data_IF_262901340509
#
_entry.id   IF_262901340509
#
_cell.length_a   1.000
_cell.length_b   1.000
_cell.length_c   1.000
_cell.angle_alpha   90.00
_cell.angle_beta   90.00
_cell.angle_gamma   90.00
#
_symmetry.space_group_name_H-M   'P 1'
#
loop_
_entity.id
_entity.type
_entity.pdbx_description
1 polymer ?
#
# COMPACT_ATOMS: atom_id res chain seq x y z
N UNK A 1 57.88 -25.91 -46.39
CA UNK A 1 57.84 -26.44 -45.06
C UNK A 1 56.37 -25.25 -44.85
N UNK A 2 55.06 -26.22 -44.76
CA UNK A 2 54.10 -25.47 -44.66
C UNK A 2 53.73 -25.67 -42.97
N UNK A 3 53.78 -24.71 -42.27
CA UNK A 3 53.26 -24.12 -40.90
C UNK A 3 52.18 -24.82 -40.98
N UNK A 4 51.56 -25.67 -40.49
CA UNK A 4 50.34 -25.94 -40.08
C UNK A 4 49.72 -25.07 -39.16
N UNK A 5 49.40 -23.81 -39.49
CA UNK A 5 48.64 -23.26 -37.97
C UNK A 5 47.78 -24.12 -37.48
N UNK A 6 48.36 -24.60 -36.37
CA UNK A 6 47.34 -25.69 -35.50
C UNK A 6 46.96 -24.42 -35.06
N UNK A 7 45.41 -23.99 -34.82
CA UNK A 7 44.59 -23.45 -34.03
C UNK A 7 44.40 -24.34 -32.63
N UNK A 8 44.97 -23.46 -31.48
CA UNK A 8 44.62 -24.16 -30.27
C UNK A 8 43.45 -23.92 -29.85
N UNK A 9 42.78 -24.85 -28.55
CA UNK A 9 40.88 -24.72 -28.39
C UNK A 9 41.18 -23.52 -27.93
N UNK A 10 39.93 -23.02 -27.75
CA UNK A 10 39.21 -21.61 -27.19
C UNK A 10 40.19 -21.03 -25.93
N UNK A 11 40.86 -20.12 -25.29
CA UNK A 11 40.52 -19.60 -24.02
C UNK A 11 39.67 -19.69 -23.39
N UNK A 12 39.24 -19.78 -22.24
CA UNK A 12 37.87 -19.73 -20.81
C UNK A 12 36.63 -18.10 -21.08
N UNK A 13 35.98 -18.33 -21.78
CA UNK A 13 35.55 -17.08 -21.93
C UNK A 13 35.33 -16.11 -21.03
N UNK A 14 34.82 -15.27 -20.76
CA UNK A 14 34.87 -14.37 -19.23
C UNK A 14 33.22 -13.56 -19.32
N UNK A 15 32.74 -14.00 -18.59
CA UNK A 15 30.91 -13.43 -18.11
C UNK A 15 31.34 -12.15 -17.72
N UNK A 16 30.28 -11.24 -18.36
CA UNK A 16 30.23 -9.82 -17.87
C UNK A 16 29.22 -9.49 -16.78
N UNK A 17 29.90 -8.82 -15.84
CA UNK A 17 28.40 -8.70 -14.65
C UNK A 17 26.77 -7.97 -15.83
N UNK A 18 25.94 -8.61 -14.48
CA UNK A 18 25.11 -7.83 -15.10
C UNK A 18 24.90 -6.56 -14.82
N UNK A 19 24.48 -6.14 -15.80
CA UNK A 19 24.61 -4.71 -16.19
C UNK A 19 22.85 -3.82 -16.19
N UNK A 20 22.67 -2.57 -15.51
CA UNK A 20 21.13 -2.37 -15.04
C UNK A 20 20.13 -2.15 -16.27
N UNK A 21 18.99 -2.98 -16.13
CA UNK A 21 17.88 -2.90 -17.44
C UNK A 21 18.21 -4.16 -18.41
N UNK A 22 19.37 -5.23 -17.92
CA UNK A 22 19.63 -6.48 -18.97
C UNK A 22 18.62 -7.32 -18.51
N UNK A 23 17.68 -7.47 -17.83
CA UNK A 23 16.65 -8.29 -17.22
C UNK A 23 15.52 -7.78 -17.54
N UNK A 24 14.23 -8.65 -17.67
CA UNK A 24 12.72 -8.58 -17.58
C UNK A 24 12.67 -9.62 -16.37
N UNK A 25 11.42 -9.44 -16.31
CA UNK A 25 10.78 -10.14 -15.40
C UNK A 25 11.03 -11.59 -15.44
N UNK A 26 11.14 -12.26 -16.59
CA UNK A 26 11.03 -13.62 -16.53
C UNK A 26 12.46 -13.66 -17.35
N UNK A 27 12.98 -13.01 -18.28
CA UNK A 27 14.53 -13.40 -19.01
C UNK A 27 15.54 -12.43 -18.54
N UNK A 28 16.96 -13.17 -18.54
CA UNK A 28 18.03 -12.28 -18.47
C UNK A 28 18.98 -11.95 -19.71
N UNK A 29 19.65 -10.94 -20.22
CA UNK A 29 20.45 -10.58 -21.01
C UNK A 29 22.17 -11.18 -20.68
N UNK A 30 22.60 -12.10 -21.01
CA UNK A 30 23.94 -12.63 -20.39
C UNK A 30 24.56 -12.04 -21.43
N UNK A 31 26.10 -11.40 -21.31
CA UNK A 31 26.91 -11.06 -22.38
C UNK A 31 28.11 -11.55 -21.61
N UNK A 32 29.37 -11.84 -22.70
CA UNK A 32 30.38 -12.61 -22.45
C UNK A 32 31.65 -12.18 -22.85
N UNK A 33 32.71 -12.01 -22.98
CA UNK A 33 34.06 -11.48 -23.64
C UNK A 33 35.26 -12.62 -23.81
N UNK A 34 35.79 -12.69 -24.79
CA UNK A 34 36.86 -13.43 -25.32
C UNK A 34 38.67 -13.13 -25.23
N UNK A 35 39.42 -13.90 -24.97
CA UNK A 35 40.77 -12.66 -25.42
C UNK A 35 40.52 -12.81 -26.89
N UNK A 36 41.52 -11.46 -27.19
CA UNK A 36 41.32 -11.15 -28.77
C UNK A 36 41.76 -12.06 -30.04
N UNK A 37 42.58 -13.04 -29.56
CA UNK A 37 43.18 -14.17 -30.79
C UNK A 37 42.30 -15.62 -30.97
N UNK A 38 41.31 -15.77 -30.02
CA UNK A 38 40.94 -17.24 -30.14
C UNK A 38 39.92 -17.09 -31.53
N UNK A 39 39.70 -18.06 -32.34
CA UNK A 39 38.49 -18.43 -33.28
C UNK A 39 37.72 -19.25 -32.97
N UNK A 40 36.20 -18.81 -32.98
CA UNK A 40 35.11 -19.67 -31.66
C UNK A 40 34.58 -19.84 -33.29
N UNK A 41 34.00 -20.99 -33.31
CA UNK A 41 32.42 -21.58 -33.86
C UNK A 41 31.14 -21.42 -33.32
N UNK A 42 30.80 -21.71 -31.88
CA UNK A 42 29.76 -21.47 -31.34
C UNK A 42 30.39 -21.64 -29.56
N UNK A 43 29.11 -21.01 -28.94
CA UNK A 43 29.36 -21.42 -27.77
C UNK A 43 28.18 -21.71 -27.32
N UNK A 44 28.37 -22.46 -25.68
CA UNK A 44 27.17 -23.03 -24.77
C UNK A 44 27.15 -22.44 -23.87
N UNK A 45 26.12 -21.81 -23.53
CA UNK A 45 25.83 -21.10 -22.34
C UNK A 45 24.99 -21.80 -21.62
N UNK A 46 25.73 -22.18 -20.20
CA UNK A 46 24.76 -23.05 -19.15
C UNK A 46 24.32 -22.24 -18.09
N UNK A 47 23.08 -22.23 -17.59
CA UNK A 47 22.31 -22.03 -16.28
C UNK A 47 21.53 -22.92 -15.57
N UNK A 48 21.37 -22.46 -13.70
CA UNK A 48 20.87 -23.43 -13.06
C UNK A 48 19.98 -21.89 -12.49
N UNK A 49 18.89 -22.21 -11.50
CA UNK A 49 18.23 -21.88 -10.65
C UNK A 49 19.37 -21.98 -9.57
N UNK A 50 19.30 -20.49 -8.29
CA UNK A 50 19.84 -20.85 -7.17
C UNK A 50 19.24 -20.91 -6.17
N UNK A 51 19.00 -22.41 -5.47
CA UNK A 51 18.48 -22.63 -4.73
C UNK A 51 19.04 -22.50 -2.99
N UNK A 52 18.35 -21.96 -2.32
CA UNK A 52 18.71 -21.47 -0.79
C UNK A 52 19.07 -23.14 -0.17
N UNK A 53 19.98 -22.96 0.10
CA UNK A 53 20.33 -24.44 0.80
C UNK A 53 19.16 -24.81 2.12
N UNK A 54 18.39 -25.19 1.81
CA UNK A 54 17.39 -26.58 2.68
C UNK A 54 18.08 -27.68 2.83
N UNK A 55 18.62 -28.12 3.87
CA UNK A 55 19.56 -29.20 4.78
C UNK A 55 19.19 -31.01 3.82
N UNK A 56 19.85 -31.24 3.28
CA UNK A 56 19.43 -32.50 2.55
C UNK A 56 18.20 -33.12 2.73
N UNK A 57 17.43 -33.18 2.03
CA UNK A 57 16.07 -34.01 2.11
C UNK A 57 16.23 -35.16 0.50
N UNK A 58 17.30 -36.43 0.59
CA UNK A 58 17.31 -36.53 -0.57
C UNK A 58 16.34 -36.76 -1.72
N UNK A 59 17.25 -35.77 -2.46
CA UNK A 59 16.98 -35.51 -3.81
C UNK A 59 17.99 -36.56 -4.59
N UNK A 60 17.64 -37.69 -5.08
CA UNK A 60 18.74 -38.43 -6.32
C UNK A 60 19.55 -37.49 -7.60
N UNK A 61 18.67 -36.04 -8.01
CA UNK A 61 18.48 -35.42 -9.26
C UNK A 61 19.74 -34.16 -8.80
N UNK A 62 20.63 -34.03 -9.18
CA UNK A 62 21.80 -32.56 -9.27
C UNK A 62 20.46 -32.02 -9.91
N UNK A 63 21.18 -30.36 -9.56
CA UNK A 63 20.02 -29.51 -10.44
C UNK A 63 19.87 -29.59 -11.39
N UNK A 64 18.47 -29.21 -12.32
CA UNK A 64 18.60 -29.10 -13.64
C UNK A 64 19.52 -27.87 -14.44
N UNK A 65 20.37 -28.92 -14.69
CA UNK A 65 21.50 -27.90 -15.66
C UNK A 65 20.84 -27.35 -17.02
N UNK A 66 19.94 -26.46 -17.55
CA UNK A 66 19.77 -26.05 -18.73
C UNK A 66 20.92 -25.05 -19.55
N UNK A 67 20.75 -25.69 -21.10
CA UNK A 67 22.22 -24.93 -21.55
C UNK A 67 21.42 -24.45 -23.17
N UNK A 68 22.01 -22.95 -23.85
CA UNK A 68 21.64 -22.89 -24.58
C UNK A 68 22.73 -22.70 -25.34
N UNK A 69 22.82 -23.14 -26.88
CA UNK A 69 23.75 -22.69 -28.51
C UNK A 69 23.44 -21.79 -28.67
N UNK A 70 24.81 -20.57 -28.86
CA UNK A 70 24.76 -19.60 -29.39
C UNK A 70 25.73 -19.09 -30.45
N UNK A 71 26.24 -18.21 -31.46
CA UNK A 71 27.07 -17.93 -32.06
C UNK A 71 27.39 -16.24 -31.92
N UNK A 72 26.83 -15.66 -30.93
CA UNK A 72 27.12 -14.17 -30.58
C UNK A 72 28.03 -14.42 -29.30
N UNK A 73 28.61 -13.59 -28.73
CA UNK A 73 28.74 -13.11 -27.39
C UNK A 73 27.87 -12.85 -26.52
N UNK A 74 26.23 -12.89 -26.92
CA UNK A 74 25.61 -12.97 -25.60
C UNK A 74 24.55 -13.73 -25.90
N UNK A 75 23.34 -14.11 -24.76
CA UNK A 75 22.29 -14.69 -25.07
C UNK A 75 21.09 -14.00 -24.40
N UNK A 76 20.07 -14.50 -25.19
CA UNK A 76 18.93 -14.43 -24.11
C UNK A 76 18.02 -15.29 -23.73
N UNK A 77 18.34 -15.62 -22.46
CA UNK A 77 17.43 -16.69 -21.68
C UNK A 77 16.07 -16.28 -21.15
N UNK A 78 15.00 -16.89 -21.56
CA UNK A 78 13.36 -16.36 -21.01
C UNK A 78 13.05 -17.88 -20.22
N UNK A 79 11.47 -17.49 -19.87
CA UNK A 79 10.71 -18.58 -19.48
C UNK A 79 11.33 -18.69 -18.07
N UNK A 80 11.80 -17.88 -17.32
CA UNK A 80 12.54 -17.71 -15.95
C UNK A 80 11.59 -17.33 -14.82
N UNK A 81 11.21 -17.44 -13.63
CA UNK A 81 11.03 -16.95 -12.55
C UNK A 81 11.27 -15.32 -12.12
N UNK A 82 10.25 -14.45 -11.78
CA UNK A 82 10.50 -13.56 -11.44
C UNK A 82 11.31 -13.04 -9.93
N UNK A 83 12.33 -12.40 -9.89
CA UNK A 83 12.57 -12.26 -8.64
C UNK A 83 13.87 -13.15 -8.09
N UNK A 84 14.38 -14.09 -9.26
CA UNK A 84 15.25 -15.62 -8.57
C UNK A 84 16.59 -15.25 -9.40
N UNK A 85 17.38 -15.61 -8.56
CA UNK A 85 18.91 -15.82 -8.79
C UNK A 85 19.35 -16.54 -9.67
N UNK A 86 19.92 -16.88 -10.84
CA UNK A 86 20.04 -18.20 -11.85
C UNK A 86 21.83 -17.16 -12.17
N UNK A 87 22.30 -18.87 -11.34
CA UNK A 87 24.16 -19.03 -11.81
C UNK A 87 24.19 -19.24 -13.25
N UNK A 88 24.77 -18.55 -14.17
CA UNK A 88 25.58 -18.74 -15.57
C UNK A 88 26.69 -18.84 -16.05
N UNK A 89 27.27 -19.93 -16.51
CA UNK A 89 29.13 -20.56 -17.04
C UNK A 89 28.47 -20.43 -18.76
N UNK A 90 29.39 -20.61 -19.16
CA UNK A 90 30.00 -20.77 -21.00
C UNK A 90 31.11 -21.01 -21.32
N UNK A 91 31.09 -21.98 -22.11
CA UNK A 91 32.32 -22.51 -22.78
C UNK A 91 32.16 -22.40 -24.30
N UNK A 92 33.30 -22.04 -24.91
CA UNK A 92 33.48 -21.85 -26.22
C UNK A 92 34.11 -22.90 -27.05
N UNK A 93 33.55 -23.31 -28.10
CA UNK A 93 34.00 -24.51 -29.49
C UNK A 93 34.44 -23.69 -30.19
N UNK A 94 35.66 -24.90 -30.75
CA UNK A 94 35.85 -23.99 -32.01
C UNK A 94 36.42 -25.85 -33.09
N UNK A 95 37.34 -25.67 -34.33
CA UNK A 95 37.21 -26.81 -34.55
C UNK A 95 38.44 -28.41 -34.16
N UNK A 96 39.19 -27.21 -32.99
CA UNK A 96 40.28 -28.18 -31.99
C UNK A 96 39.75 -28.64 -30.99
N UNK A 97 38.59 -28.06 -30.59
CA UNK A 97 38.31 -28.57 -29.00
C UNK A 97 37.16 -27.42 -28.34
N UNK A 98 37.19 -27.69 -27.10
CA UNK A 98 36.01 -27.08 -26.68
C UNK A 98 36.46 -25.83 -25.27
N UNK A 99 36.75 -24.88 -25.06
CA UNK A 99 37.51 -24.48 -23.72
C UNK A 99 37.20 -24.79 -22.36
N UNK A 100 38.01 -24.36 -21.21
CA UNK A 100 37.05 -24.74 -19.99
C UNK A 100 36.17 -23.54 -19.77
N UNK A 101 35.20 -23.81 -19.08
CA UNK A 101 34.28 -23.29 -18.35
C UNK A 101 34.49 -21.85 -17.36
N UNK A 102 33.58 -20.82 -18.21
CA UNK A 102 34.11 -19.64 -17.51
C UNK A 102 34.12 -19.53 -16.02
N UNK A 103 34.40 -18.79 -15.10
CA UNK A 103 33.96 -18.57 -13.40
C UNK A 103 32.18 -18.26 -13.69
N UNK A 104 32.13 -18.33 -12.91
CA UNK A 104 30.33 -18.45 -12.77
C UNK A 104 29.80 -17.44 -12.29
N UNK A 105 28.71 -17.12 -12.87
CA UNK A 105 28.21 -15.38 -12.70
C UNK A 105 26.32 -15.78 -12.20
N UNK A 106 26.37 -15.22 -11.24
CA UNK A 106 24.95 -15.00 -10.65
C UNK A 106 23.99 -13.47 -11.30
N UNK A 107 23.09 -13.99 -11.74
CA UNK A 107 22.26 -12.76 -12.21
C UNK A 107 21.02 -13.36 -11.83
N UNK A 108 20.02 -11.95 -11.58
CA UNK A 108 18.74 -11.59 -10.94
C UNK A 108 17.44 -11.48 -12.01
N UNK A 109 16.79 -11.89 -11.94
CA UNK A 109 15.72 -11.42 -12.91
C UNK A 109 15.03 -10.55 -12.45
N UNK A 110 13.99 -9.22 -12.67
CA UNK A 110 13.28 -8.19 -12.30
C UNK A 110 12.26 -8.45 -11.29
N UNK A 111 11.70 -8.11 -10.68
CA UNK A 111 11.27 -8.69 -9.28
C UNK A 111 9.27 -8.32 -9.99
N UNK A 112 8.43 -8.92 -9.57
CA UNK A 112 6.61 -8.85 -9.91
C UNK A 112 6.49 -7.65 -9.23
N UNK A 113 5.68 -6.80 -10.07
CA UNK A 113 5.21 -5.66 -9.42
C UNK A 113 4.48 -5.57 -8.04
N UNK A 114 4.67 -4.71 -7.14
CA UNK A 114 3.74 -4.99 -5.78
C UNK A 114 2.33 -4.48 -6.10
N UNK A 115 1.21 -5.07 -5.18
CA UNK A 115 0.28 -5.00 -4.71
C UNK A 115 -0.30 -3.95 -4.22
N UNK A 116 -0.68 -2.32 -4.59
CA UNK A 116 -1.30 -1.75 -3.32
C UNK A 116 -2.95 -2.11 -2.80
N UNK A 117 -2.52 -2.27 -1.30
CA UNK A 117 -3.87 -2.69 -0.08
C UNK A 117 -4.74 -1.69 -0.28
N UNK A 118 -5.50 -1.26 -0.99
CA UNK A 118 -6.25 -0.01 -0.91
C UNK A 118 -7.21 -0.12 0.22
N UNK A 119 -7.22 -0.95 0.97
CA UNK A 119 -8.01 -0.65 1.89
C UNK A 119 -7.39 -0.66 3.30
N UNK A 120 -6.49 -0.93 3.20
CA UNK A 120 -5.34 -0.12 4.11
C UNK A 120 -4.46 1.11 4.20
N UNK A 121 -4.78 1.65 2.58
CA UNK A 121 -4.17 3.41 2.43
C UNK A 121 -5.30 4.04 3.23
N UNK A 122 -4.61 5.27 4.18
CA UNK A 122 -5.48 6.31 4.69
C UNK A 122 -5.08 7.73 4.00
N UNK A 123 -5.64 8.46 3.53
CA UNK A 123 -5.29 9.98 3.32
C UNK A 123 -6.19 10.49 4.25
N UNK A 124 -5.25 11.94 4.26
CA UNK A 124 -5.75 13.31 4.66
C UNK A 124 -5.27 14.69 3.91
N UNK A 125 -5.55 15.81 4.17
CA UNK A 125 -5.30 16.72 3.35
C UNK A 125 -3.85 16.78 3.12
N UNK A 126 -3.14 16.58 4.07
CA UNK A 126 -1.81 16.81 3.93
C UNK A 126 -0.52 15.69 3.64
N UNK A 127 -1.34 14.42 4.00
CA UNK A 127 -0.60 13.37 3.42
C UNK A 127 -1.90 11.93 2.60
N UNK A 128 -0.76 11.16 3.32
CA UNK A 128 -1.07 9.89 2.48
C UNK A 128 -0.52 8.43 3.25
N UNK A 129 -1.26 7.88 3.67
CA UNK A 129 -0.23 6.54 4.04
C UNK A 129 -0.75 5.59 2.62
N UNK A 130 0.54 4.71 2.29
CA UNK A 130 -0.07 3.82 1.18
C UNK A 130 0.61 2.35 1.67
N UNK A 131 0.02 1.57 1.71
CA UNK A 131 0.85 0.13 1.76
C UNK A 131 -0.23 -1.11 0.70
N UNK A 132 1.20 -1.71 0.20
CA UNK A 132 1.14 -2.89 -0.45
C UNK A 132 1.92 -4.30 -0.39
N UNK A 133 1.51 -5.16 -0.82
CA UNK A 133 1.83 -6.16 -0.83
C UNK A 133 3.24 -6.33 -1.75
N UNK A 134 4.56 -7.15 -1.40
CA UNK A 134 5.36 -7.10 -2.48
C UNK A 134 5.88 -8.54 -3.59
N UNK A 135 4.27 -9.08 -3.27
CA UNK A 135 3.94 -9.94 -4.17
C UNK A 135 5.40 -10.94 -4.94
N UNK A 136 6.60 -10.94 -4.08
CA UNK A 136 7.86 -11.81 -4.53
C UNK A 136 7.86 -12.77 -2.96
N UNK A 137 8.44 -13.44 -3.50
CA UNK A 137 8.48 -14.72 -2.67
C UNK A 137 9.94 -14.41 -1.93
N UNK A 138 11.08 -14.43 -2.87
CA UNK A 138 12.49 -13.83 -2.19
C UNK A 138 12.16 -12.02 -1.94
N UNK A 139 13.30 -11.76 -1.06
CA UNK A 139 13.29 -10.08 -0.73
C UNK A 139 13.27 -9.78 -1.56
N UNK A 140 13.03 -8.41 -1.99
CA UNK A 140 13.54 -7.20 -2.54
C UNK A 140 14.49 -6.28 -2.13
N UNK A 141 15.63 -5.26 -2.74
CA UNK A 141 16.22 -4.74 -2.20
C UNK A 141 15.32 -3.04 -1.43
N UNK A 142 14.37 -2.73 -2.20
CA UNK A 142 13.46 -1.64 -1.99
C UNK A 142 12.31 -1.34 -2.99
N UNK A 143 11.63 -0.61 -2.70
CA UNK A 143 10.64 0.04 -3.63
C UNK A 143 10.91 1.31 -3.86
N UNK A 144 10.26 1.71 -5.13
CA UNK A 144 10.34 3.41 -5.69
C UNK A 144 8.62 3.84 -5.63
N UNK A 145 8.18 4.91 -4.84
CA UNK A 145 7.10 5.04 -5.02
C UNK A 145 6.59 6.16 -5.45
N UNK A 146 6.00 6.71 -7.06
CA UNK A 146 6.06 7.18 -7.91
C UNK A 146 4.84 7.99 -7.91
N UNK A 147 4.89 9.38 -7.63
CA UNK A 147 3.08 10.37 -7.72
C UNK A 147 3.27 11.02 -9.13
N UNK A 148 1.90 11.23 -9.27
CA UNK A 148 1.80 12.08 -10.55
C UNK A 148 0.46 12.34 -10.04
N UNK A 149 0.59 14.21 -9.92
CA UNK A 149 -0.82 15.11 -9.89
C UNK A 149 -1.59 14.75 -11.16
N UNK A 150 -2.77 14.78 -10.59
CA UNK A 150 -4.07 14.84 -11.60
C UNK A 150 -4.14 16.30 -11.95
N UNK A 151 -3.88 17.20 -12.65
CA UNK A 151 -4.10 18.54 -13.21
C UNK A 151 -5.98 18.73 -13.71
N UNK A 152 -6.20 19.39 -13.06
CA UNK A 152 -8.01 19.38 -13.86
C UNK A 152 -8.12 19.88 -15.40
N UNK A 153 -6.73 19.94 -16.12
CA UNK A 153 -6.57 20.04 -17.36
C UNK A 153 -5.86 19.09 -18.51
N UNK A 154 -6.39 17.94 -18.03
CA UNK A 154 -5.70 17.15 -18.59
C UNK A 154 -4.13 16.79 -19.02
N UNK A 155 -3.31 18.05 -18.38
CA UNK A 155 -2.02 17.33 -18.58
C UNK A 155 -1.21 16.28 -17.26
N UNK A 156 -0.79 16.07 -17.62
CA UNK A 156 -0.41 15.17 -16.71
C UNK A 156 0.85 15.35 -15.61
N UNK A 157 0.76 16.25 -14.73
CA UNK A 157 2.15 16.33 -13.62
C UNK A 157 3.13 15.56 -14.09
N UNK A 158 4.12 16.46 -13.15
CA UNK A 158 5.50 15.84 -12.94
C UNK A 158 5.24 14.76 -12.33
N UNK A 159 6.26 13.57 -12.37
CA UNK A 159 6.31 12.61 -11.75
C UNK A 159 7.42 13.23 -10.44
N UNK A 160 6.80 12.43 -9.51
CA UNK A 160 7.72 12.62 -8.27
C UNK A 160 7.88 11.15 -8.24
N UNK A 161 9.00 11.13 -7.41
CA UNK A 161 9.37 9.77 -7.03
C UNK A 161 9.89 9.50 -5.09
N UNK A 162 9.74 8.99 -4.77
CA UNK A 162 10.36 8.55 -3.34
C UNK A 162 11.00 6.86 -3.53
N UNK A 163 12.38 6.83 -3.58
CA UNK A 163 12.92 5.90 -3.84
C UNK A 163 13.70 5.19 -2.37
N UNK A 164 14.02 4.49 -2.76
CA UNK A 164 14.78 2.75 -1.63
C UNK A 164 13.69 3.31 -0.74
N UNK A 165 12.60 3.19 -0.64
CA UNK A 165 11.54 2.51 0.57
C UNK A 165 11.88 1.57 1.22
N UNK A 166 12.53 0.88 2.33
CA UNK A 166 12.72 -0.10 2.64
C UNK A 166 11.84 -1.68 3.09
N UNK A 167 10.60 -0.36 3.13
CA UNK A 167 9.39 -1.43 3.64
C UNK A 167 7.97 -1.76 2.82
N UNK A 168 7.15 -2.31 3.15
CA UNK A 168 6.02 -2.76 2.25
C UNK A 168 4.63 -1.36 2.65
N UNK A 169 5.36 0.13 2.94
CA UNK A 169 4.27 0.87 3.80
C UNK A 169 5.36 2.24 3.36
N UNK A 170 4.73 2.87 3.35
CA UNK A 170 5.02 4.90 2.98
C UNK A 170 4.17 5.83 3.40
N UNK A 171 4.56 6.49 4.20
CA UNK A 171 3.84 8.00 5.02
C UNK A 171 4.22 8.68 3.39
N UNK A 172 3.09 9.80 2.68
CA UNK A 172 3.68 10.74 1.97
C UNK A 172 3.00 12.08 1.93
N UNK A 173 3.96 12.55 2.05
CA UNK A 173 3.47 14.29 2.47
C UNK A 173 2.61 14.46 0.77
N UNK A 174 1.47 15.37 0.61
CA UNK A 174 0.91 15.90 -0.30
C UNK A 174 0.21 17.61 -0.17
N UNK A 175 0.11 17.87 -0.94
CA UNK A 175 -0.64 19.41 -1.24
C UNK A 175 -2.19 18.75 -0.87
N UNK A 176 -2.75 19.64 -0.14
CA UNK A 176 -4.28 19.78 0.17
C UNK A 176 -5.08 20.21 -1.08
N UNK A 177 -6.17 19.93 -1.37
CA UNK A 177 -7.21 20.17 -2.49
C UNK A 177 -6.98 19.74 -3.61
N UNK A 178 -5.83 18.65 -3.96
CA UNK A 178 -5.67 17.73 -4.59
C UNK A 178 -5.49 16.41 -4.95
N UNK A 179 -5.98 16.09 -6.46
CA UNK A 179 -5.42 14.11 -6.52
C UNK A 179 -4.24 13.89 -7.35
N UNK A 180 -3.99 12.85 -6.63
CA UNK A 180 -2.68 12.10 -7.21
C UNK A 180 -3.17 10.09 -7.24
N UNK A 181 -2.55 10.09 -8.73
CA UNK A 181 -1.68 8.75 -9.00
C UNK A 181 -0.71 8.03 -8.24
N UNK A 182 -0.82 7.25 -7.61
CA UNK A 182 0.52 6.57 -6.50
C UNK A 182 0.98 5.28 -7.40
N UNK A 183 2.04 5.15 -7.67
CA UNK A 183 2.24 3.71 -8.26
C UNK A 183 3.47 3.59 -7.09
N UNK A 184 3.71 1.83 -7.18
CA UNK A 184 4.87 1.44 -6.71
C UNK A 184 5.50 0.57 -7.78
N UNK A 185 7.07 0.19 -7.40
CA UNK A 185 7.95 -0.53 -8.06
C UNK A 185 8.26 -1.34 -6.82
N UNK A 186 8.88 -2.38 -7.18
CA UNK A 186 9.95 -3.36 -6.76
C UNK A 186 11.24 -2.86 -7.23
N UNK A 187 12.32 -2.75 -6.44
CA UNK A 187 13.95 -2.70 -6.76
C UNK A 187 14.55 -3.97 -6.61
N UNK A 188 15.66 -4.64 -7.17
CA UNK A 188 16.80 -5.40 -7.14
C UNK A 188 17.29 -4.95 -7.73
N UNK A 189 18.67 -5.87 -7.92
CA UNK A 189 19.84 -5.73 -8.65
C UNK A 189 19.73 -5.79 -10.00
N UNK A 190 18.64 -6.39 -10.61
CA UNK A 190 18.45 -6.84 -11.58
C UNK A 190 17.47 -5.62 -12.49
N UNK A 191 16.64 -4.78 -11.77
CA UNK A 191 16.45 -3.50 -11.98
C UNK A 191 15.07 -3.13 -11.02
N UNK A 192 14.25 -2.35 -11.70
CA UNK A 192 12.91 -2.26 -10.98
C UNK A 192 11.58 -3.03 -11.96
N UNK A 193 11.15 -3.25 -11.00
CA UNK A 193 9.68 -3.86 -11.68
C UNK A 193 8.58 -2.77 -12.51
N UNK A 194 7.73 -3.45 -13.11
CA UNK A 194 6.99 -2.68 -13.94
C UNK A 194 6.12 -1.90 -12.92
N UNK A 195 5.63 -0.95 -12.72
CA UNK A 195 4.29 -0.25 -12.17
C UNK A 195 2.98 -1.05 -11.53
N UNK A 196 2.61 -0.99 -10.34
CA UNK A 196 1.66 -1.88 -9.85
C UNK A 196 0.58 -0.92 -10.66
N UNK A 197 -0.68 -1.44 -10.00
CA UNK A 197 -1.99 -0.35 -10.24
C UNK A 197 -1.94 0.41 -9.73
N UNK A 198 -2.78 1.66 -10.81
CA UNK A 198 -3.02 2.65 -10.41
C UNK A 198 -3.68 3.11 -9.21
N UNK A 199 -3.34 3.78 -7.86
CA UNK A 199 -4.51 4.26 -6.91
C UNK A 199 -4.41 5.55 -6.61
N UNK A 200 -5.73 5.70 -6.43
CA UNK A 200 -6.10 7.53 -6.42
C UNK A 200 -5.98 7.46 -5.24
N UNK A 201 -5.25 8.81 -5.08
CA UNK A 201 -5.27 9.53 -3.59
C UNK A 201 -6.31 10.98 -4.02
N UNK A 202 -7.14 11.36 -2.92
CA UNK A 202 -8.27 12.74 -3.07
C UNK A 202 -7.56 13.62 -1.68
N UNK A 203 -6.98 14.84 -1.87
CA UNK A 203 -6.98 15.57 -0.30
C UNK A 203 -7.79 16.30 0.02
N UNK A 204 -8.68 15.93 -0.80
CA UNK A 204 -9.68 17.09 -0.14
C UNK A 204 -10.34 16.97 1.10
N UNK A 205 -10.57 15.56 1.76
CA UNK A 205 -10.72 15.24 3.05
C UNK A 205 -10.20 13.92 3.72
N UNK A 206 -10.80 13.76 5.06
CA UNK A 206 -9.65 12.44 5.68
C UNK A 206 -10.76 11.25 5.15
N UNK A 207 -10.16 10.17 4.64
CA UNK A 207 -10.42 9.21 3.70
C UNK A 207 -9.69 7.94 4.87
N UNK A 208 -10.61 6.99 5.26
CA UNK A 208 -10.37 6.13 6.39
C UNK A 208 -11.84 4.72 6.56
N UNK A 209 -11.12 3.96 6.30
CA UNK A 209 -12.11 2.78 6.16
C UNK A 209 -12.42 1.93 7.77
N UNK A 210 -13.37 1.42 7.93
CA UNK A 210 -13.96 1.10 9.08
C UNK A 210 -12.86 -0.41 9.71
N UNK A 211 -12.50 -0.40 10.69
CA UNK A 211 -11.69 -1.62 11.32
C UNK A 211 -12.76 -2.63 11.56
N UNK A 212 -12.82 -3.76 11.11
CA UNK A 212 -13.37 -4.99 11.22
C UNK A 212 -12.87 -5.92 12.47
N UNK A 213 -11.87 -5.63 12.85
CA UNK A 213 -11.13 -6.29 13.66
C UNK A 213 -11.48 -5.71 14.86
N UNK A 214 -11.88 -4.45 15.05
CA UNK A 214 -12.41 -3.30 16.16
C UNK A 214 -14.04 -3.39 16.46
N UNK A 215 -14.32 -4.07 15.44
CA UNK A 215 -16.14 -4.03 15.57
C UNK A 215 -16.38 -5.32 16.69
N UNK A 216 -18.25 -4.72 17.14
CA UNK A 216 -18.66 -5.72 17.63
C UNK A 216 -19.34 -6.56 16.87
N UNK A 217 -19.62 -7.86 17.73
CA UNK A 217 -19.72 -9.23 16.44
C UNK A 217 -21.09 -8.73 16.27
N UNK A 218 -22.01 -8.28 16.14
CA UNK A 218 -23.54 -8.15 15.97
C UNK A 218 -23.32 -6.92 15.00
N UNK A 219 -22.24 -6.14 14.60
CA UNK A 219 -22.13 -5.23 13.32
C UNK A 219 -21.68 -5.78 12.10
N UNK A 220 -22.03 -5.59 11.09
CA UNK A 220 -21.80 -6.06 9.72
C UNK A 220 -20.98 -4.67 8.85
N UNK A 221 -19.71 -4.81 8.44
CA UNK A 221 -19.25 -3.73 7.71
C UNK A 221 -19.35 -4.11 6.13
N UNK A 222 -20.03 -3.08 5.37
CA UNK A 222 -19.85 -3.14 3.87
C UNK A 222 -18.47 -3.64 3.28
N UNK A 223 -18.97 -4.22 2.30
CA UNK A 223 -17.80 -4.58 1.44
C UNK A 223 -16.49 -3.53 1.36
N UNK A 224 -17.20 -2.29 1.06
CA UNK A 224 -16.56 -1.27 0.56
C UNK A 224 -15.77 -0.33 1.99
N UNK A 225 -15.66 -0.76 2.89
CA UNK A 225 -15.36 -0.60 4.41
C UNK A 225 -15.89 0.55 4.84
N UNK A 226 -16.71 1.38 3.85
CA UNK A 226 -17.75 2.89 4.71
C UNK A 226 -18.92 2.49 5.20
N UNK A 227 -19.49 1.32 5.29
CA UNK A 227 -20.91 1.54 5.97
C UNK A 227 -21.03 0.69 6.50
N UNK A 228 -21.83 0.49 8.14
CA UNK A 228 -21.77 -0.22 9.52
C UNK A 228 -23.67 -0.32 9.24
N UNK A 229 -23.78 -1.90 9.41
CA UNK A 229 -25.25 -2.51 9.69
C UNK A 229 -25.39 -2.77 10.77
N UNK A 230 -26.58 -2.71 11.51
CA UNK A 230 -26.98 -3.33 12.68
C UNK A 230 -28.28 -4.13 12.84
N UNK A 231 -28.72 -5.46 12.66
CA UNK A 231 -29.41 -6.05 12.48
C UNK A 231 -30.20 -6.25 13.89
N UNK A 232 -31.52 -7.14 14.09
CA UNK A 232 -32.90 -7.08 14.80
C UNK A 232 -32.25 -7.61 16.55
N UNK A 233 -30.79 -7.79 16.59
CA UNK A 233 -30.37 -7.44 18.14
C UNK A 233 -30.57 -6.07 19.03
N UNK A 234 -31.36 -6.05 19.98
CA UNK A 234 -31.45 -5.08 20.83
C UNK A 234 -30.46 -5.07 22.10
N UNK A 235 -29.04 -4.76 21.41
CA UNK A 235 -28.04 -4.15 22.62
C UNK A 235 -27.34 -3.50 22.11
N UNK A 236 -27.35 -2.41 23.80
CA UNK A 236 -26.92 -1.09 23.80
C UNK A 236 -25.83 -1.08 22.80
N UNK A 237 -25.70 0.34 22.22
CA UNK A 237 -23.72 0.51 21.85
C UNK A 237 -22.96 -0.16 21.27
N UNK A 238 -23.12 -0.51 20.19
CA UNK A 238 -22.68 -1.87 19.50
C UNK A 238 -21.93 -0.74 18.49
N UNK A 239 -20.03 -1.01 18.95
CA UNK A 239 -19.49 0.25 18.22
C UNK A 239 -18.11 -0.54 17.53
N UNK A 240 -17.36 0.48 16.84
CA UNK A 240 -16.50 0.28 15.76
C UNK A 240 -15.72 1.50 15.40
N UNK A 241 -14.16 1.00 15.10
CA UNK A 241 -13.23 2.35 14.93
C UNK A 241 -12.67 2.22 13.59
N UNK A 242 -12.26 3.14 13.07
CA UNK A 242 -11.96 3.99 11.81
C UNK A 242 -9.91 3.69 11.97
N UNK A 243 -10.16 3.99 10.68
CA UNK A 243 -8.10 3.63 10.83
C UNK A 243 -7.83 4.42 11.67
N UNK A 244 -6.50 4.71 12.27
CA UNK A 244 -5.63 5.32 13.22
C UNK A 244 -5.48 6.86 12.21
N UNK A 245 -5.83 8.14 12.49
CA UNK A 245 -5.74 8.86 12.10
C UNK A 245 -4.11 9.34 12.46
N UNK A 246 -3.19 9.27 11.74
CA UNK A 246 -1.49 9.30 12.11
C UNK A 246 -0.80 10.54 11.86
N UNK A 247 -1.72 11.21 11.21
CA UNK A 247 -1.16 12.71 10.83
C UNK A 247 -1.74 13.67 12.07
N UNK A 248 -0.52 14.34 12.73
CA UNK A 248 -1.09 15.47 13.48
C UNK A 248 -1.54 16.88 13.04
N UNK A 249 -2.81 16.69 11.90
CA UNK A 249 -2.80 18.04 11.02
C UNK A 249 -4.37 18.35 11.38
N UNK A 250 -4.60 18.75 10.47
CA UNK A 250 -6.26 19.06 10.29
C UNK A 250 -7.24 17.93 9.21
N UNK A 251 -7.97 17.38 10.34
CA UNK A 251 -9.04 16.18 9.37
C UNK A 251 -10.27 16.84 9.57
N UNK A 252 -10.80 16.39 8.60
CA UNK A 252 -12.48 16.02 8.21
C UNK A 252 -12.92 15.10 7.62
N UNK A 253 -13.79 14.51 7.92
CA UNK A 253 -14.81 13.75 7.13
C UNK A 253 -16.09 13.70 7.64
N UNK A 254 -17.03 13.50 6.82
CA UNK A 254 -18.66 13.58 7.22
C UNK A 254 -19.59 12.53 6.94
N UNK A 255 -20.02 12.16 7.92
CA UNK A 255 -21.22 10.78 7.83
C UNK A 255 -22.52 11.34 7.53
N UNK A 256 -23.14 10.12 7.00
CA UNK A 256 -24.57 10.14 6.22
C UNK A 256 -25.06 9.08 7.24
N UNK A 257 -26.20 9.56 7.45
CA UNK A 257 -27.47 9.10 8.67
C UNK A 257 -28.50 8.86 8.20
N UNK A 258 -29.40 7.95 8.91
CA UNK A 258 -30.88 7.33 8.02
C UNK A 258 -31.57 8.01 9.50
N UNK A 259 -32.57 8.68 9.00
CA UNK A 259 -33.71 9.42 9.97
C UNK A 259 -33.90 9.02 11.07
N UNK A 260 -33.95 7.61 11.45
CA UNK A 260 -34.22 6.98 12.85
C UNK A 260 -33.31 5.98 13.38
N UNK A 261 -31.90 6.31 12.53
CA UNK A 261 -30.84 5.67 13.53
C UNK A 261 -30.42 6.57 14.51
N UNK A 262 -30.46 5.53 16.15
CA UNK A 262 -29.50 6.34 16.90
C UNK A 262 -28.37 6.01 17.05
N UNK A 263 -27.43 7.09 17.47
CA UNK A 263 -26.09 6.35 16.69
C UNK A 263 -25.03 7.16 17.94
N UNK A 264 -23.47 7.50 17.77
CA UNK A 264 -22.74 7.71 18.56
C UNK A 264 -21.68 7.91 17.54
N UNK A 265 -21.12 9.13 17.26
CA UNK A 265 -19.79 9.56 16.07
C UNK A 265 -18.93 10.53 16.91
N UNK A 266 -17.38 10.25 16.87
CA UNK A 266 -16.56 11.17 16.83
C UNK A 266 -15.29 10.78 17.56
N UNK A 267 -14.43 10.56 17.90
CA UNK A 267 -13.05 10.64 18.00
C UNK A 267 -13.05 9.35 19.43
N UNK A 268 -12.18 8.29 19.35
CA UNK A 268 -11.55 7.61 20.69
C UNK A 268 -10.08 7.17 20.53
N UNK A 269 -9.46 7.04 21.93
CA UNK A 269 -8.12 6.76 21.74
C UNK A 269 -8.05 4.94 21.73
N UNK A 270 -7.05 4.15 20.94
CA UNK A 270 -7.20 2.67 20.82
C UNK A 270 -7.21 2.03 22.28
N UNK A 271 -7.36 2.02 23.23
CA UNK A 271 -7.17 1.97 24.86
C UNK A 271 -8.76 1.77 25.31
N UNK A 272 -9.84 2.40 24.52
CA UNK A 272 -10.97 2.89 24.27
C UNK A 272 -11.87 1.34 25.38
N UNK A 273 -12.64 1.53 26.12
CA UNK A 273 -12.92 0.15 26.60
C UNK A 273 -14.09 -0.16 25.39
N UNK A 274 -14.53 -1.16 24.89
CA UNK A 274 -15.57 -1.77 23.75
C UNK A 274 -16.68 -2.31 24.27
N UNK A 275 -16.63 -2.48 26.09
CA UNK A 275 -17.96 -2.88 26.47
C UNK A 275 -18.45 -1.42 27.15
N UNK A 276 -17.90 -0.62 27.02
CA UNK A 276 -18.03 0.83 27.58
C UNK A 276 -18.63 1.58 26.18
N UNK A 277 -20.18 2.81 26.81
CA UNK A 277 -20.66 3.43 26.14
C UNK A 277 -19.29 4.53 25.73
N UNK A 278 -19.19 4.86 24.20
CA UNK A 278 -18.52 5.97 23.95
C UNK A 278 -19.16 6.77 24.45
N UNK A 279 -18.20 8.15 24.89
CA UNK A 279 -18.37 9.21 25.84
C UNK A 279 -18.43 9.33 27.04
N UNK A 280 -18.62 8.24 27.41
CA UNK A 280 -18.23 7.28 29.34
C UNK A 280 -17.24 7.95 29.56
N UNK A 281 -16.26 7.49 29.29
CA UNK A 281 -14.64 7.95 29.50
C UNK A 281 -14.14 8.57 29.32
N UNK A 282 -13.30 9.22 29.63
CA UNK A 282 -11.94 10.62 29.66
C UNK A 282 -11.45 10.02 28.39
N UNK A 283 -11.23 8.74 27.62
CA UNK A 283 -11.04 8.31 26.64
C UNK A 283 -11.29 8.84 24.96
N UNK A 284 -12.36 8.95 24.91
CA UNK A 284 -13.82 9.40 23.83
C UNK A 284 -14.37 10.36 24.07
N UNK A 285 -14.72 10.85 23.04
CA UNK A 285 -15.72 12.09 22.61
C UNK A 285 -16.44 12.38 21.40
N UNK A 286 -17.57 12.08 21.83
CA UNK A 286 -19.06 12.00 20.51
C UNK A 286 -19.61 12.46 20.98
N UNK A 287 -20.56 13.02 19.41
CA UNK A 287 -21.81 12.88 19.44
C UNK A 287 -22.53 12.07 19.49
N UNK A 288 -23.98 11.91 19.93
CA UNK A 288 -25.18 10.72 20.44
C UNK A 288 -26.14 11.46 20.09
N UNK A 289 -26.79 10.80 19.62
CA UNK A 289 -28.11 10.97 18.98
C UNK A 289 -28.99 10.28 19.22
N UNK A 290 -30.24 10.06 19.97
CA UNK A 290 -31.06 9.43 20.61
C UNK A 290 -32.71 9.82 20.20
N UNK A 291 -33.62 9.09 19.61
CA UNK A 291 -34.74 9.66 19.09
C UNK A 291 -36.07 8.97 20.46
N UNK A 292 -36.67 10.07 21.27
CA UNK A 292 -37.33 10.66 22.11
C UNK A 292 -38.87 10.64 21.36
N UNK A 293 -39.90 9.65 22.32
CA UNK A 293 -41.39 9.49 21.66
C UNK A 293 -41.50 11.31 21.03
N UNK A 294 -41.22 12.30 21.05
CA UNK A 294 -41.56 13.56 21.12
C UNK A 294 -40.46 14.49 20.32
N UNK A 295 -39.18 14.39 19.79
CA UNK A 295 -38.13 14.88 19.49
C UNK A 295 -37.05 14.30 19.55
N UNK A 296 -36.14 14.42 18.41
CA UNK A 296 -34.52 14.10 18.54
C UNK A 296 -33.90 14.73 19.88
N UNK A 297 -33.39 13.92 20.25
CA UNK A 297 -32.27 14.24 21.47
C UNK A 297 -30.98 14.44 21.00
N UNK A 298 -29.90 15.06 21.42
CA UNK A 298 -28.64 15.30 21.13
C UNK A 298 -27.73 15.73 22.34
N UNK A 299 -26.95 14.91 22.50
CA UNK A 299 -25.71 15.38 23.75
C UNK A 299 -24.51 14.93 23.15
N UNK A 300 -23.79 15.97 23.64
CA UNK A 300 -21.62 15.72 23.26
C UNK A 300 -21.25 15.21 24.49
N UNK A 301 -20.66 14.06 24.87
CA UNK A 301 -20.05 13.18 25.90
C UNK A 301 -18.62 13.63 25.55
N UNK A 302 -18.43 13.73 27.32
CA UNK A 302 -16.84 13.10 27.03
C UNK A 302 -16.72 13.05 28.90
N UNK A 303 -15.89 11.77 29.72
CA UNK A 303 -15.92 11.60 30.37
C UNK A 303 -17.44 11.53 31.83
N UNK A 304 -18.20 11.26 30.83
CA UNK A 304 -19.88 10.97 31.07
C UNK A 304 -20.41 12.59 31.19
N UNK A 305 -19.67 13.54 30.97
CA UNK A 305 -20.52 15.16 30.92
C UNK A 305 -21.11 15.45 29.90
N UNK A 306 -22.37 15.68 29.35
CA UNK A 306 -22.69 16.81 28.17
C UNK A 306 -22.92 18.04 28.42
N UNK A 307 -22.93 19.04 27.32
CA UNK A 307 -23.32 20.50 27.69
C UNK A 307 -25.20 20.03 27.63
N UNK A 308 -25.87 21.33 28.11
CA UNK A 308 -27.16 21.56 27.91
C UNK A 308 -27.13 22.29 26.08
N UNK A 309 -27.48 21.41 24.50
CA UNK A 309 -27.49 22.21 23.12
C UNK A 309 -28.76 21.71 23.17
N UNK A 310 -29.31 22.36 22.33
CA UNK A 310 -30.60 22.27 21.15
C UNK A 310 -30.53 22.24 20.49
N UNK A 311 -30.45 21.03 19.80
CA UNK A 311 -30.34 21.18 18.07
C UNK A 311 -32.05 20.75 17.73
N UNK A 312 -32.20 21.72 16.69
CA UNK A 312 -33.86 22.34 16.43
C UNK A 312 -34.06 21.18 15.21
N UNK A 313 -33.11 21.07 14.17
CA UNK A 313 -33.14 20.73 12.77
C UNK A 313 -32.27 19.55 12.76
N UNK A 314 -32.72 17.79 12.55
CA UNK A 314 -32.51 16.94 12.42
C UNK A 314 -31.37 16.82 11.08
N UNK A 315 -29.74 16.47 11.42
CA UNK A 315 -28.41 16.51 10.16
C UNK A 315 -29.06 14.81 10.20
N UNK A 316 -29.26 15.40 8.66
CA UNK A 316 -29.03 13.88 7.72
C UNK A 316 -27.85 13.86 7.75
N UNK A 317 -26.60 14.54 7.31
CA UNK A 317 -24.96 14.36 7.56
C UNK A 317 -24.02 15.85 8.54
N UNK A 318 -23.65 14.73 8.81
CA UNK A 318 -23.17 15.20 9.90
C UNK A 318 -21.23 15.48 9.62
N UNK A 319 -20.75 16.50 9.59
CA UNK A 319 -19.22 16.86 9.70
C UNK A 319 -18.36 17.01 11.10
N UNK A 320 -17.37 16.38 10.72
CA UNK A 320 -16.15 16.43 11.71
C UNK A 320 -15.27 17.00 11.55
N UNK A 321 -14.43 18.02 12.79
CA UNK A 321 -13.53 18.67 11.85
C UNK A 321 -12.60 17.85 13.06
N UNK A 322 -11.39 17.49 13.05
CA UNK A 322 -10.45 17.45 13.75
C UNK A 322 -9.22 17.98 13.84
N UNK A 323 -8.67 19.11 14.64
CA UNK A 323 -7.51 19.81 14.64
C UNK A 323 -6.72 19.41 15.96
N UNK A 324 -5.05 18.63 15.67
CA UNK A 324 -4.41 18.13 16.61
C UNK A 324 -3.78 19.30 17.24
N UNK A 325 -3.51 20.84 16.14
CA UNK A 325 -2.25 21.67 16.62
C UNK A 325 -3.40 22.35 17.53
N UNK A 326 -4.90 22.59 17.54
CA UNK A 326 -5.36 23.58 18.14
C UNK A 326 -5.85 23.08 19.71
N UNK A 327 -6.03 21.34 19.42
CA UNK A 327 -6.78 20.66 19.93
C UNK A 327 -7.98 20.78 20.07
N UNK A 328 -8.55 20.81 19.24
CA UNK A 328 -10.37 20.96 18.69
C UNK A 328 -10.80 19.77 18.31
N UNK A 329 -12.04 19.62 18.54
CA UNK A 329 -13.03 18.43 17.85
C UNK A 329 -14.24 19.65 17.76
N UNK A 330 -14.31 19.80 16.51
CA UNK A 330 -15.71 20.44 15.53
C UNK A 330 -16.84 19.36 15.13
N UNK A 331 -17.91 19.75 15.61
CA UNK A 331 -19.17 19.08 14.64
C UNK A 331 -20.00 19.90 13.68
N UNK A 332 -20.48 19.39 12.84
CA UNK A 332 -21.69 20.54 11.79
C UNK A 332 -22.74 19.75 11.30
N UNK A 333 -23.66 20.45 11.11
CA UNK A 333 -24.78 19.96 10.32
C UNK A 333 -24.12 20.21 8.99
N UNK A 334 -23.99 19.22 7.72
CA UNK A 334 -23.41 19.60 6.63
C UNK A 334 -24.48 20.69 5.62
N UNK A 335 -25.81 20.00 6.06
CA UNK A 335 -27.01 20.39 5.00
C UNK A 335 -26.63 22.13 5.08
N UNK A 336 -26.67 22.73 6.64
CA UNK A 336 -27.26 23.45 6.73
C UNK A 336 -26.01 24.46 7.19
N UNK A 337 -24.45 23.89 6.75
CA UNK A 337 -23.48 24.69 7.54
C UNK A 337 -23.26 25.28 8.55
N UNK A 338 -24.06 24.33 9.59
CA UNK A 338 -24.22 24.94 11.39
C UNK A 338 -23.08 24.30 12.12
N UNK A 339 -22.45 24.87 12.74
CA UNK A 339 -22.03 24.51 13.90
C UNK A 339 -22.84 23.98 14.72
N UNK A 340 -22.26 22.94 15.39
CA UNK A 340 -23.10 22.32 16.66
C UNK A 340 -22.92 22.36 17.93
N UNK A 341 -21.17 21.80 17.86
CA UNK A 341 -20.40 21.88 19.01
C UNK A 341 -19.33 21.44 19.07
N UNK A 342 -18.33 21.91 19.86
CA UNK A 342 -16.79 21.75 19.84
C UNK A 342 -16.32 21.43 21.53
N UNK A 343 -15.47 20.27 20.79
CA UNK A 343 -14.73 19.75 22.24
C UNK A 343 -13.58 20.71 21.91
N UNK A 344 -12.91 21.10 23.21
CA UNK A 344 -11.62 21.69 23.47
C UNK A 344 -10.60 20.53 24.56
N UNK A 345 -9.66 20.17 23.47
CA UNK A 345 -8.80 18.67 24.40
C UNK A 345 -7.45 18.77 23.80
N UNK A 346 -6.48 18.51 24.99
CA UNK A 346 -4.98 17.93 24.89
C UNK A 346 -5.04 16.41 24.29
N UNK A 347 -4.82 16.45 23.00
CA UNK A 347 -4.90 14.78 22.39
C UNK A 347 -3.65 14.60 22.65
N UNK A 348 -3.53 13.67 23.89
CA UNK A 348 -2.06 12.95 24.04
C UNK A 348 -1.63 12.27 23.08
N UNK A 349 -2.36 11.35 22.25
CA UNK A 349 -2.35 10.02 21.80
C UNK A 349 -2.64 10.52 20.24
N UNK A 350 -2.54 9.66 18.66
CA UNK A 350 -3.63 9.71 17.82
C UNK A 350 -4.86 8.96 18.28
N UNK A 351 -6.18 9.59 17.54
CA UNK A 351 -7.29 8.98 17.38
C UNK A 351 -7.51 8.34 16.79
N UNK A 352 -9.09 7.46 16.93
CA UNK A 352 -9.04 6.92 15.63
C UNK A 352 -10.58 7.34 15.75
N UNK A 353 -11.05 7.79 14.61
CA UNK A 353 -12.72 8.03 14.71
C UNK A 353 -13.70 6.82 15.29
N UNK A 354 -14.67 7.13 15.57
CA UNK A 354 -15.41 5.98 16.29
C UNK A 354 -16.66 6.18 15.79
N UNK A 355 -17.55 4.91 16.02
CA UNK A 355 -18.66 4.91 15.55
C UNK A 355 -19.86 3.65 16.51
N UNK A 356 -20.80 4.29 16.61
CA UNK A 356 -21.65 3.17 17.32
C UNK A 356 -23.08 3.28 16.90
N UNK A 357 -23.88 2.24 17.18
CA UNK A 357 -25.26 2.27 17.10
C UNK A 357 -25.84 2.14 18.39
N UNK A 358 -27.08 2.28 18.81
CA UNK A 358 -27.80 2.28 19.92
C UNK A 358 -28.60 1.27 19.73
N UNK A 359 -29.44 1.22 18.38
CA UNK A 359 -30.35 0.46 17.84
C UNK A 359 -30.25 0.18 16.47
N UNK A 360 -30.92 -1.02 15.98
CA UNK A 360 -30.73 -1.50 14.88
C UNK A 360 -31.07 -0.57 13.62
N UNK A 361 -30.30 -0.36 12.44
CA UNK A 361 -29.75 0.86 11.80
C UNK A 361 -28.46 0.68 10.76
N UNK A 362 -28.33 1.80 10.22
CA UNK A 362 -27.28 1.97 9.30
C UNK A 362 -26.23 3.37 9.41
N UNK A 363 -25.10 3.36 9.09
CA UNK A 363 -24.33 4.47 8.86
C UNK A 363 -23.40 4.49 8.01
N UNK A 364 -23.38 5.55 7.10
CA UNK A 364 -22.17 5.60 6.12
C UNK A 364 -21.42 6.56 5.94
N UNK A 365 -19.73 6.48 6.18
CA UNK A 365 -18.93 7.14 6.22
C UNK A 365 -18.46 7.76 4.63
N UNK A 366 -18.56 8.94 4.85
CA UNK A 366 -18.72 9.40 3.25
C UNK A 366 -17.07 9.47 2.66
N UNK A 367 -16.70 8.66 1.57
CA UNK A 367 -15.85 8.41 0.93
C UNK A 367 -15.15 9.85 -0.22
N UNK A 368 -16.10 10.31 -0.26
CA UNK A 368 -15.98 12.09 -1.05
C UNK A 368 -16.70 13.00 -0.67
N UNK A 369 -16.08 14.17 -0.53
CA UNK A 369 -16.62 15.22 -0.72
C UNK A 369 -17.59 15.59 -1.79
N UNK A 370 -18.59 15.25 -2.36
CA UNK A 370 -19.37 16.55 -2.78
C UNK A 370 -19.16 17.97 -2.72
N UNK A 371 -18.35 18.34 -3.29
CA UNK A 371 -18.02 20.10 -3.60
C UNK A 371 -19.13 20.96 -2.69
N UNK A 372 -18.72 20.92 -1.68
CA UNK A 372 -19.11 21.89 -0.56
C UNK A 372 -17.78 22.27 0.35
N UNK A 373 -16.92 23.49 -0.31
CA UNK A 373 -15.84 23.73 0.44
C UNK A 373 -16.96 25.00 1.24
N UNK A 374 -16.13 24.66 2.55
CA UNK A 374 -16.66 26.12 3.26
C UNK A 374 -16.68 25.82 4.93
N UNK A 375 -15.62 25.25 5.24
CA UNK A 375 -14.80 25.24 6.47
C UNK A 375 -13.50 24.63 6.72
N UNK A 376 -12.51 25.21 5.99
CA UNK A 376 -11.45 26.10 6.24
C UNK A 376 -10.92 26.86 6.68
#
# INVERSE_FOLDING_TARGET
MDSINIVPAPSAPVINPQVSNSATRTSLRVCWSLFSDDSVEYYELYYRQVLEDTPAVDSTKGPDVSNVKVKETHCSVGELLPNVQYEFWVTATNTTGISPASEKAVYVTVPSPPVIRQRECSSCPEAALIRWESGNTNPVDSYTVELIETGTDGQSGVTESIVAVPTCESLIQLESGRQYLIYVRAVNIGGPSDRSQAFTVSTTGTVFHLLQDTAHPCLSISEDGFSMFYGDEELPCVAVLGDLIPVRGRHYWEVELDEDTEYRIGVAYEDTQRNSYLGGANTSWCMRHVLTPSRHKYEFLHSGWSPDIRITVNPVRIGLSLNYERGILSFFNVELEQHLYTFYCSFQRYVHPCFALDNPGALTVCPWKRLCCLFF
#
